data_IF_353654198302
#
_entry.id   IF_353654198302
#
_cell.length_a   1.000
_cell.length_b   1.000
_cell.length_c   1.000
_cell.angle_alpha   90.00
_cell.angle_beta   90.00
_cell.angle_gamma   90.00
#
_symmetry.space_group_name_H-M   'P 1'
#
loop_
_entity.id
_entity.type
_entity.pdbx_description
1 polymer ?
#
# COMPACT_ATOMS: atom_id res chain seq x y z
N UNK A 1 -18.80 5.57 24.99
CA UNK A 1 -18.32 5.29 23.19
C UNK A 1 -17.72 6.40 22.81
N UNK A 2 -16.27 6.01 22.49
CA UNK A 2 -15.99 6.42 21.17
C UNK A 2 -16.00 6.33 20.08
N UNK A 3 -16.45 7.46 19.34
CA UNK A 3 -16.97 7.22 17.72
C UNK A 3 -15.58 8.52 16.92
N UNK A 4 -14.76 8.00 15.96
CA UNK A 4 -14.19 8.57 15.06
C UNK A 4 -14.48 8.23 13.71
N UNK A 5 -14.08 10.03 13.01
CA UNK A 5 -14.66 10.08 11.49
C UNK A 5 -13.47 10.41 10.88
N UNK A 6 -12.88 9.68 9.72
CA UNK A 6 -12.14 10.21 9.17
C UNK A 6 -12.63 11.08 7.83
N UNK A 7 -12.09 12.12 7.01
CA UNK A 7 -12.15 13.58 6.08
C UNK A 7 -10.43 13.23 5.04
N UNK A 8 -10.92 13.33 3.87
CA UNK A 8 -9.97 13.85 3.33
C UNK A 8 -10.18 15.11 2.91
N UNK A 9 -9.51 15.96 2.80
CA UNK A 9 -9.25 17.51 2.63
C UNK A 9 -8.70 17.83 1.24
N UNK A 10 -9.02 18.17 0.44
CA UNK A 10 -8.33 18.88 -0.92
C UNK A 10 -8.51 20.32 -0.75
N UNK A 11 -6.62 21.11 -0.61
CA UNK A 11 -6.44 22.04 -0.41
C UNK A 11 -5.88 22.30 -2.12
N UNK A 12 -6.18 23.68 -2.24
CA UNK A 12 -5.37 24.57 -3.61
C UNK A 12 -4.44 24.51 -3.43
N UNK A 13 -3.50 25.56 -4.02
CA UNK A 13 -1.88 25.80 -3.62
C UNK A 13 -1.24 26.57 -2.55
N UNK A 14 -2.66 27.10 -2.25
CA UNK A 14 -2.23 28.28 -0.98
C UNK A 14 -2.82 27.48 -0.04
N UNK A 15 -2.87 26.37 0.24
CA UNK A 15 -3.07 25.18 1.45
C UNK A 15 -4.77 25.56 1.90
N UNK A 16 -5.79 26.42 0.98
CA UNK A 16 -6.61 26.35 1.63
C UNK A 16 -7.62 25.30 1.16
N UNK A 17 -8.72 24.52 2.14
CA UNK A 17 -9.25 23.48 2.14
C UNK A 17 -10.64 23.83 0.74
N UNK A 18 -10.04 23.28 -0.01
CA UNK A 18 -11.56 24.01 -1.11
C UNK A 18 -12.63 22.14 -1.33
N UNK A 19 -12.38 21.30 -1.01
CA UNK A 19 -13.11 19.85 -0.34
C UNK A 19 -12.89 19.08 0.62
N UNK A 20 -13.68 18.94 1.31
CA UNK A 20 -14.15 17.55 2.72
C UNK A 20 -14.42 16.63 2.09
N UNK A 21 -14.45 15.32 2.27
CA UNK A 21 -14.97 14.37 1.84
C UNK A 21 -14.71 12.97 3.47
N UNK A 22 -16.07 12.90 3.73
CA UNK A 22 -16.27 11.66 4.89
C UNK A 22 -16.23 10.46 3.93
N UNK A 23 -14.41 9.64 5.07
CA UNK A 23 -14.57 8.62 4.11
C UNK A 23 -15.84 6.85 4.59
N UNK A 24 -16.25 7.47 5.44
CA UNK A 24 -17.35 6.94 5.77
C UNK A 24 -18.53 6.97 4.77
N UNK A 25 -18.57 7.99 3.93
CA UNK A 25 -19.74 8.32 2.71
C UNK A 25 -19.00 8.33 1.43
N UNK A 26 -18.28 8.06 1.60
CA UNK A 26 -17.18 7.73 -0.12
C UNK A 26 -17.38 5.66 -0.25
N UNK A 27 -17.68 5.26 0.90
CA UNK A 27 -17.37 3.80 1.02
C UNK A 27 -18.59 2.88 0.04
N UNK A 28 -19.69 3.86 -0.07
CA UNK A 28 -20.74 3.44 -0.77
C UNK A 28 -20.84 4.06 -2.07
N UNK A 29 -20.23 5.11 -2.55
CA UNK A 29 -19.79 5.51 -3.62
C UNK A 29 -18.79 5.44 -5.10
N UNK A 30 -18.11 5.00 -4.24
CA UNK A 30 -16.51 4.69 -4.73
C UNK A 30 -16.53 3.06 -5.44
N UNK A 31 -16.91 2.96 -6.49
CA UNK A 31 -16.50 2.10 -7.28
C UNK A 31 -15.08 2.13 -8.21
N UNK A 32 -14.42 2.95 -7.98
CA UNK A 32 -13.11 3.13 -8.35
C UNK A 32 -11.76 3.33 -7.63
N UNK A 33 -11.67 2.78 -5.98
CA UNK A 33 -10.77 2.61 -5.49
C UNK A 33 -10.17 3.86 -4.97
N UNK A 34 -11.08 4.97 -4.92
CA UNK A 34 -10.67 5.94 -4.01
C UNK A 34 -10.61 6.41 -2.76
N UNK A 35 -11.83 5.87 -2.03
CA UNK A 35 -12.11 5.72 -0.39
C UNK A 35 -10.86 4.41 0.05
N UNK A 36 -10.21 3.69 -0.81
CA UNK A 36 -9.27 3.07 -0.21
C UNK A 36 -7.60 3.47 0.27
N UNK A 37 -7.06 4.70 -0.34
CA UNK A 37 -6.11 5.84 -0.17
C UNK A 37 -5.87 6.15 1.07
N UNK A 38 -6.75 6.92 2.00
CA UNK A 38 -6.97 7.21 3.32
C UNK A 38 -6.61 6.18 4.09
N UNK A 39 -7.74 5.05 4.17
CA UNK A 39 -7.40 4.04 4.73
C UNK A 39 -6.10 3.04 5.07
N UNK A 40 -5.73 2.70 3.65
CA UNK A 40 -3.81 2.73 3.78
C UNK A 40 -3.35 3.59 4.75
N UNK A 41 -3.28 4.30 4.31
CA UNK A 41 -2.18 5.82 5.24
C UNK A 41 -2.68 5.57 6.64
N UNK A 42 -3.87 5.63 7.11
CA UNK A 42 -4.28 5.38 8.75
C UNK A 42 -3.74 4.28 8.52
N UNK A 43 -3.66 3.52 8.27
CA UNK A 43 -3.50 2.29 8.81
C UNK A 43 -1.79 1.61 8.49
N UNK A 44 -0.87 2.53 7.77
CA UNK A 44 0.01 2.16 7.98
C UNK A 44 0.79 3.44 8.81
N UNK A 45 0.39 4.73 8.99
CA UNK A 45 0.52 5.28 10.44
C UNK A 45 0.49 4.64 11.69
N UNK A 46 -1.18 4.09 11.98
CA UNK A 46 -1.05 3.00 13.17
C UNK A 46 0.41 1.94 13.41
N UNK A 47 0.68 1.55 12.59
CA UNK A 47 1.86 0.44 12.11
C UNK A 47 2.79 1.50 12.59
N UNK A 48 2.95 2.00 11.82
CA UNK A 48 4.51 3.49 12.65
C UNK A 48 4.37 3.78 13.89
N UNK A 49 3.30 4.24 14.36
CA UNK A 49 3.09 4.83 15.70
C UNK A 49 3.06 3.69 16.69
N UNK A 50 2.79 2.22 16.68
CA UNK A 50 3.11 1.20 17.55
C UNK A 50 4.34 1.16 17.30
N UNK A 51 5.00 1.03 16.35
CA UNK A 51 6.99 0.38 16.62
C UNK A 51 7.65 1.66 17.29
N UNK A 52 6.82 3.38 17.14
CA UNK A 52 7.55 4.15 17.77
C UNK A 52 7.65 4.56 19.20
N UNK A 53 6.04 3.70 20.20
CA UNK A 53 6.07 3.52 20.96
C UNK A 53 7.09 2.57 21.54
N UNK A 54 7.69 1.48 21.20
CA UNK A 54 8.53 1.08 21.90
C UNK A 54 10.10 1.26 22.20
N UNK A 55 10.76 1.26 23.57
CA UNK A 55 11.67 2.30 23.90
C UNK A 55 13.16 1.20 23.12
N UNK A 56 13.28 0.52 22.62
CA UNK A 56 14.45 0.33 21.56
C UNK A 56 14.13 0.17 20.14
N UNK A 57 14.19 1.95 19.45
CA UNK A 57 13.50 1.93 17.74
C UNK A 57 14.70 1.19 17.27
N UNK A 58 15.71 1.68 17.21
CA UNK A 58 16.95 1.36 15.90
C UNK A 58 17.19 -0.50 16.29
N UNK A 59 16.54 -1.29 16.78
CA UNK A 59 16.83 -2.45 17.17
C UNK A 59 15.68 -3.38 16.35
N UNK A 60 14.51 -2.86 15.76
CA UNK A 60 13.65 -3.27 15.34
C UNK A 60 13.43 -3.31 13.89
N UNK A 61 13.23 -4.89 12.98
CA UNK A 61 12.46 -4.81 12.28
C UNK A 61 10.82 -4.24 12.32
N UNK A 62 10.55 -3.41 11.56
CA UNK A 62 9.23 -2.69 11.46
C UNK A 62 8.26 -3.04 10.39
N UNK A 63 8.27 -4.98 10.56
CA UNK A 63 7.70 -5.40 9.46
C UNK A 63 6.07 -4.76 9.36
N UNK A 64 5.64 -5.19 8.21
CA UNK A 64 4.33 -4.93 7.82
C UNK A 64 3.97 -6.32 6.87
N UNK A 65 3.40 -7.03 7.37
CA UNK A 65 2.30 -8.22 6.28
C UNK A 65 1.29 -7.41 5.84
N UNK A 66 1.28 -7.25 4.56
CA UNK A 66 -0.64 -6.78 3.87
C UNK A 66 -1.10 -7.85 2.63
N UNK A 67 -2.37 -8.56 2.86
CA UNK A 67 -2.74 -9.49 2.33
C UNK A 67 -4.03 -8.48 1.56
N UNK A 68 -3.76 -9.37 -0.09
CA UNK A 68 -4.36 -8.51 -0.79
C UNK A 68 -4.48 -7.06 -1.02
N UNK A 69 -3.31 -6.78 -0.26
CA UNK A 69 -3.35 -5.05 -0.84
C UNK A 69 -3.14 -4.69 -1.75
N UNK A 70 -3.28 -3.28 -1.97
CA UNK A 70 -3.89 -2.51 -3.00
C UNK A 70 -4.76 -2.25 -4.36
N UNK A 71 -5.32 -4.41 -3.70
CA UNK A 71 -6.05 -4.76 -4.98
C UNK A 71 -6.90 -3.56 -5.72
N UNK A 72 -7.62 -2.93 -4.99
CA UNK A 72 -8.26 -1.84 -5.95
C UNK A 72 -8.02 -0.27 -5.88
N UNK A 73 -6.74 -0.14 -5.22
CA UNK A 73 -5.84 1.10 -6.09
C UNK A 73 -5.48 0.99 -7.50
N UNK A 74 -5.31 2.42 -8.22
CA UNK A 74 -4.40 2.46 -9.37
C UNK A 74 -2.75 2.40 -9.16
N UNK A 75 -1.86 2.80 -9.99
CA UNK A 75 -0.90 2.50 -9.96
C UNK A 75 -0.22 3.67 -9.10
N UNK A 76 -0.70 4.80 -9.46
CA UNK A 76 -0.12 6.12 -8.80
C UNK A 76 -0.51 6.20 -7.29
N UNK A 77 -1.55 5.89 -6.78
CA UNK A 77 -1.81 6.02 -5.62
C UNK A 77 -1.30 4.93 -4.60
N UNK A 78 -1.02 3.63 -5.01
CA UNK A 78 -0.47 2.83 -4.82
C UNK A 78 1.22 3.20 -4.83
N UNK A 79 1.86 3.39 -5.63
CA UNK A 79 3.24 3.88 -5.62
C UNK A 79 3.18 5.27 -4.26
N UNK A 80 2.48 6.20 -4.09
CA UNK A 80 2.64 7.08 -3.03
C UNK A 80 2.16 6.03 -1.42
N UNK A 81 1.17 5.35 -1.20
CA UNK A 81 1.40 4.48 -0.23
C UNK A 81 2.68 3.98 0.25
N UNK A 82 3.38 3.38 -1.44
CA UNK A 82 4.61 2.81 -1.25
C UNK A 82 5.93 3.49 -0.35
N UNK A 83 6.02 4.45 -1.03
CA UNK A 83 6.63 5.68 -0.83
C UNK A 83 6.90 6.38 0.35
N UNK A 84 5.42 6.48 1.11
CA UNK A 84 4.87 6.69 2.84
C UNK A 84 5.53 5.45 3.58
N UNK A 85 5.24 4.05 3.10
CA UNK A 85 5.66 3.20 3.80
C UNK A 85 7.35 3.67 4.31
N UNK A 86 7.91 3.86 3.03
CA UNK A 86 9.45 4.10 3.20
C UNK A 86 9.93 5.03 4.24
N UNK A 87 9.18 6.32 3.95
CA UNK A 87 9.41 7.61 4.93
C UNK A 87 8.80 7.50 6.46
N UNK A 88 8.23 6.34 6.18
CA UNK A 88 8.02 5.99 8.11
C UNK A 88 8.98 4.81 8.48
N UNK A 89 10.04 3.97 8.02
CA UNK A 89 10.87 3.25 8.03
C UNK A 89 9.89 2.03 8.08
N UNK A 90 9.12 1.99 7.41
CA UNK A 90 8.41 0.49 7.40
C UNK A 90 8.72 -0.71 6.49
N UNK A 91 8.76 -2.00 6.47
CA UNK A 91 9.32 -3.13 5.64
C UNK A 91 8.20 -3.51 5.51
N UNK A 92 7.50 -3.64 4.56
CA UNK A 92 6.22 -4.27 3.79
C UNK A 92 6.68 -5.70 3.13
N UNK A 93 5.93 -6.71 3.42
CA UNK A 93 5.45 -7.58 2.37
C UNK A 93 3.62 -7.90 2.44
N UNK A 94 3.81 -7.57 0.90
CA UNK A 94 2.60 -7.38 0.44
C UNK A 94 2.34 -8.71 -0.83
N UNK A 95 1.05 -9.24 -0.27
CA UNK A 95 1.00 -10.29 -1.44
C UNK A 95 -0.28 -9.87 -2.10
N UNK A 96 -0.40 -10.08 -3.66
CA UNK A 96 -1.09 -9.65 -4.46
C UNK A 96 -1.62 -10.36 -5.25
N UNK A 97 -2.49 -10.20 -6.66
CA UNK A 97 -2.56 -11.12 -7.57
C UNK A 97 -1.79 -10.50 -8.53
N UNK A 98 -1.64 -11.89 -9.72
CA UNK A 98 -0.33 -11.85 -11.07
C UNK A 98 -0.93 -10.39 -11.48
N UNK A 99 -2.13 -10.34 -11.94
CA UNK A 99 -2.45 -9.02 -12.56
C UNK A 99 -2.05 -7.37 -11.90
N UNK A 100 -1.76 -7.69 -10.95
CA UNK A 100 -1.59 -6.29 -10.20
C UNK A 100 0.06 -6.16 -10.14
N UNK A 101 0.76 -7.21 -10.64
CA UNK A 101 2.06 -6.81 -10.13
C UNK A 101 2.79 -6.03 -11.44
N UNK A 102 2.03 -5.56 -12.44
CA UNK A 102 2.35 -4.80 -13.50
C UNK A 102 2.80 -3.12 -13.29
N UNK A 103 1.77 -3.35 -12.25
CA UNK A 103 1.71 -1.78 -11.68
C UNK A 103 2.76 -1.48 -10.11
N UNK A 104 2.85 -2.43 -9.84
CA UNK A 104 3.25 -2.09 -8.40
C UNK A 104 5.11 -2.74 -7.99
N UNK A 105 5.52 -3.19 -9.57
CA UNK A 105 6.95 -4.02 -9.53
C UNK A 105 7.57 -2.67 -9.73
N UNK A 106 7.69 -1.61 -10.47
CA UNK A 106 8.78 -0.31 -10.11
C UNK A 106 9.02 -0.02 -8.92
N UNK A 107 7.84 0.19 -7.86
CA UNK A 107 8.16 0.26 -6.79
C UNK A 107 8.37 -0.24 -5.16
N UNK A 108 8.34 -1.35 -5.59
CA UNK A 108 9.01 -2.34 -4.86
C UNK A 108 10.35 -3.25 -4.78
N UNK A 109 11.06 -3.48 -3.73
CA UNK A 109 12.70 -3.54 -4.15
C UNK A 109 12.95 -5.23 -4.49
N UNK A 110 12.18 -6.02 -4.13
CA UNK A 110 12.11 -7.85 -4.33
C UNK A 110 10.67 -8.16 -4.56
N UNK A 111 10.99 -8.86 -5.73
CA UNK A 111 9.41 -10.04 -6.52
C UNK A 111 9.93 -11.64 -6.09
N UNK A 112 8.91 -12.18 -5.30
CA UNK A 112 8.66 -13.54 -5.39
C UNK A 112 7.23 -13.87 -6.06
N UNK A 113 6.99 -14.88 -7.45
CA UNK A 113 6.27 -15.45 -7.45
C UNK A 113 6.04 -17.07 -6.66
N UNK A 114 5.07 -17.07 -6.90
CA UNK A 114 4.56 -19.02 -5.79
C UNK A 114 3.46 -18.84 -7.04
N UNK A 115 4.08 -20.77 -7.24
CA UNK A 115 2.98 -21.30 -8.37
C UNK A 115 2.85 -22.68 -7.89
N UNK A 116 1.54 -22.74 -7.44
CA UNK A 116 0.88 -24.33 -6.88
C UNK A 116 0.77 -25.22 -8.23
N UNK A 117 0.96 -26.18 -8.41
CA UNK A 117 1.33 -27.29 -9.27
C UNK A 117 0.25 -28.52 -8.54
N UNK A 118 -0.70 -29.14 -8.30
CA UNK A 118 -1.29 -30.20 -7.69
C UNK A 118 -1.63 -29.69 -6.00
N UNK A 119 -0.39 -30.93 -5.12
CA UNK A 119 -0.04 -30.23 -3.88
C UNK A 119 1.20 -29.59 -3.72
N UNK A 120 2.21 -29.23 -4.74
CA UNK A 120 3.55 -28.43 -4.28
C UNK A 120 3.01 -27.18 -4.70
N UNK A 121 3.75 -26.44 -4.07
CA UNK A 121 4.27 -24.93 -4.01
C UNK A 121 5.35 -24.54 -4.57
N UNK A 122 5.87 -24.04 -5.88
CA UNK A 122 7.33 -23.41 -6.23
C UNK A 122 7.01 -22.29 -6.10
N UNK A 123 8.49 -21.70 -5.28
CA UNK A 123 8.76 -20.34 -5.06
C UNK A 123 10.09 -19.92 -6.46
N UNK A 124 9.45 -18.63 -6.94
CA UNK A 124 10.95 -18.45 -7.69
C UNK A 124 10.86 -16.93 -7.03
N UNK A 125 11.84 -16.23 -7.50
CA UNK A 125 12.31 -14.78 -7.71
C UNK A 125 12.24 -14.22 -8.65
N UNK A 126 11.61 -13.25 -9.06
CA UNK A 126 11.42 -12.24 -10.52
C UNK A 126 12.45 -10.78 -10.46
N UNK A 127 13.68 -11.74 -11.40
CA UNK A 127 13.96 -10.36 -11.49
C UNK A 127 13.35 -9.23 -12.22
N UNK A 128 13.19 -8.02 -11.65
CA UNK A 128 12.59 -6.83 -11.89
C UNK A 128 13.30 -6.22 -13.34
N UNK A 129 14.17 -6.28 -13.66
CA UNK A 129 14.84 -5.50 -14.61
C UNK A 129 14.57 -6.68 -16.07
N UNK A 130 14.38 -7.86 -16.29
CA UNK A 130 14.10 -8.71 -17.29
C UNK A 130 12.57 -8.59 -17.19
N UNK A 131 11.90 -8.45 -16.08
CA UNK A 131 10.35 -8.98 -16.37
C UNK A 131 9.54 -6.88 -17.24
N UNK A 132 10.29 -6.06 -16.91
CA UNK A 132 10.58 -4.54 -17.38
C UNK A 132 10.48 -4.66 -18.06
N UNK A 133 11.48 -5.25 -18.75
CA UNK A 133 11.95 -5.58 -20.69
C UNK A 133 10.89 -6.32 -21.40
N UNK A 134 10.44 -7.18 -20.85
CA UNK A 134 9.25 -8.01 -21.22
C UNK A 134 8.12 -7.22 -21.70
N UNK A 135 7.85 -6.10 -20.82
CA UNK A 135 6.63 -5.00 -21.19
C UNK A 135 6.89 -3.98 -22.11
N UNK A 136 7.68 -3.75 -22.13
CA UNK A 136 8.57 -2.57 -23.00
C UNK A 136 8.17 -3.18 -23.89
N UNK A 137 8.50 -4.25 -24.48
CA UNK A 137 8.76 -4.83 -26.11
C UNK A 137 7.58 -5.52 -26.61
#
# INVERSE_FOLDING_TARGET
YLSFSMYEQVTDENGHVIRENYVDDMAGRDSGGEGQNPKYVALLAGFAMLYMQQSNRDSKIKLVLLDEAFSKMDQERSAVCLKYARKMDLQLIVCVPDERLQSLIRNVDCVYGFRRHNNEISMMHIDKGDYLKLMEG
#
